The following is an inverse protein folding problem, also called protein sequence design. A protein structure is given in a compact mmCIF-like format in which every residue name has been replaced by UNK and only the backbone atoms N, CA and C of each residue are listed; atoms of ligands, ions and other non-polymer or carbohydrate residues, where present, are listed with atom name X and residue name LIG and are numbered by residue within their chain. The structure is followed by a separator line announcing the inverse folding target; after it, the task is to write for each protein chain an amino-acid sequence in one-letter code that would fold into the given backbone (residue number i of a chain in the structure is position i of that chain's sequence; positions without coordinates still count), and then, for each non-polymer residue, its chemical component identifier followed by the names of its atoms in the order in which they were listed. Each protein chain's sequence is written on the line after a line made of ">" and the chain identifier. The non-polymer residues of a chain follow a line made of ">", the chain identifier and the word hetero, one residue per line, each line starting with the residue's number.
data_IF_700871519932
#
_entry.id   IF_700871519932
#
_cell.length_a   1.000
_cell.length_b   1.000
_cell.length_c   1.000
_cell.angle_alpha   90.00
_cell.angle_beta   90.00
_cell.angle_gamma   90.00
#
_symmetry.space_group_name_H-M   'P 1'
#
loop_
_entity.id
_entity.type
_entity.pdbx_description
1 polymer ?
#
# COMPACT_ATOMS: atom_id res chain seq x y z
N UNK A 1 19.16 -11.93 -66.09
CA UNK A 1 19.85 -12.82 -66.74
C UNK A 1 19.24 -14.29 -66.10
N UNK A 2 19.20 -14.98 -66.59
CA UNK A 2 18.59 -16.62 -66.64
C UNK A 2 18.51 -16.85 -65.15
N UNK A 3 16.77 -17.24 -64.82
CA UNK A 3 15.72 -18.39 -65.45
C UNK A 3 16.95 -19.69 -65.35
N UNK A 4 16.10 -20.29 -64.58
CA UNK A 4 15.87 -22.18 -64.87
C UNK A 4 14.84 -22.81 -63.53
N UNK A 5 13.81 -22.82 -63.92
CA UNK A 5 12.49 -23.54 -64.54
C UNK A 5 12.94 -24.81 -63.98
N UNK A 6 11.80 -25.54 -63.38
CA UNK A 6 11.20 -26.69 -62.77
C UNK A 6 10.90 -27.43 -64.41
N UNK A 7 10.78 -29.04 -64.10
CA UNK A 7 10.79 -29.55 -65.05
C UNK A 7 10.05 -31.10 -64.46
N UNK A 8 9.59 -31.12 -64.43
CA UNK A 8 8.01 -32.46 -64.31
C UNK A 8 8.70 -33.12 -65.74
N UNK A 9 8.90 -34.55 -65.82
CA UNK A 9 9.43 -34.97 -66.85
C UNK A 9 8.57 -36.60 -67.02
N UNK A 10 7.13 -36.67 -67.69
CA UNK A 10 6.54 -37.94 -67.73
C UNK A 10 7.04 -38.49 -68.51
N UNK A 11 7.32 -40.00 -68.54
CA UNK A 11 7.89 -40.68 -69.68
C UNK A 11 7.01 -41.97 -69.88
N UNK A 12 6.34 -41.91 -70.83
CA UNK A 12 5.78 -43.38 -71.00
C UNK A 12 6.21 -44.54 -71.28
N UNK A 13 5.29 -45.96 -71.01
CA UNK A 13 6.04 -47.64 -71.10
C UNK A 13 6.34 -47.60 -72.21
N UNK A 14 7.25 -48.54 -71.84
CA UNK A 14 7.65 -49.75 -73.33
C UNK A 14 8.10 -51.19 -72.93
N UNK A 15 7.03 -51.58 -72.72
CA UNK A 15 6.89 -53.23 -72.37
C UNK A 15 8.19 -54.23 -73.05
N UNK A 16 9.17 -55.19 -72.95
CA UNK A 16 10.05 -55.84 -73.10
C UNK A 16 9.62 -57.10 -72.53
N UNK A 17 8.64 -58.02 -73.38
CA UNK A 17 9.07 -59.48 -72.48
C UNK A 17 10.25 -60.35 -72.82
N UNK A 18 10.47 -60.95 -71.80
CA UNK A 18 11.71 -61.64 -71.87
C UNK A 18 11.22 -63.07 -71.09
N UNK A 19 11.04 -64.04 -71.61
CA UNK A 19 10.59 -65.44 -70.68
C UNK A 19 12.30 -66.06 -70.08
N UNK A 20 12.26 -66.16 -69.19
CA UNK A 20 12.73 -66.95 -68.46
C UNK A 20 12.28 -67.22 -67.04
N UNK A 21 12.03 -68.95 -67.24
CA UNK A 21 11.59 -69.75 -66.32
C UNK A 21 12.82 -69.99 -65.26
N UNK A 22 12.67 -69.96 -64.03
CA UNK A 22 12.95 -70.28 -63.15
C UNK A 22 11.84 -70.46 -61.97
N UNK A 23 11.52 -71.42 -61.21
CA UNK A 23 11.33 -72.47 -60.86
C UNK A 23 11.37 -72.04 -59.56
N UNK A 24 10.72 -71.20 -58.74
CA UNK A 24 10.68 -70.82 -57.25
C UNK A 24 9.02 -70.55 -56.93
N UNK A 25 8.66 -72.21 -56.18
CA UNK A 25 7.67 -71.90 -55.39
C UNK A 25 7.66 -70.31 -54.27
N UNK A 26 7.44 -68.93 -54.57
CA UNK A 26 6.87 -67.85 -53.72
C UNK A 26 5.63 -67.85 -53.85
N UNK A 27 5.33 -68.28 -52.75
CA UNK A 27 3.85 -68.70 -51.96
C UNK A 27 3.58 -67.14 -52.16
N UNK A 28 2.89 -66.89 -53.20
CA UNK A 28 2.37 -65.40 -53.45
C UNK A 28 1.11 -64.90 -52.69
N UNK A 29 1.44 -65.16 -50.79
CA UNK A 29 0.37 -64.95 -49.90
C UNK A 29 0.20 -63.26 -49.65
N UNK A 30 0.37 -62.54 -50.83
CA UNK A 30 -0.49 -61.12 -50.44
C UNK A 30 -1.53 -61.50 -50.27
N UNK A 31 -1.42 -61.73 -49.07
CA UNK A 31 -3.47 -61.42 -48.42
C UNK A 31 -3.39 -59.42 -48.47
N UNK A 32 -4.15 -59.70 -49.81
CA UNK A 32 -4.75 -58.38 -50.20
C UNK A 32 -5.97 -58.68 -49.47
N UNK A 33 -6.18 -58.04 -47.89
CA UNK A 33 -7.34 -57.63 -47.15
C UNK A 33 -8.65 -57.37 -48.17
N UNK A 34 -9.30 -58.08 -49.03
CA UNK A 34 -10.18 -57.87 -49.98
C UNK A 34 -11.36 -57.55 -49.05
N UNK A 35 -11.50 -55.98 -48.52
CA UNK A 35 -12.65 -55.35 -48.13
C UNK A 35 -13.99 -55.82 -49.06
N UNK A 36 -14.75 -56.96 -48.97
CA UNK A 36 -15.80 -57.14 -49.64
C UNK A 36 -16.80 -56.03 -49.92
N UNK A 37 -16.87 -55.34 -50.74
CA UNK A 37 -17.57 -53.97 -50.71
C UNK A 37 -19.42 -54.60 -50.29
N UNK A 38 -19.48 -55.71 -49.72
CA UNK A 38 -21.14 -55.95 -49.30
C UNK A 38 -20.80 -56.43 -48.40
N UNK A 39 -19.60 -56.63 -47.42
CA UNK A 39 -19.85 -56.44 -45.86
C UNK A 39 -20.88 -56.00 -45.52
N UNK A 40 -21.93 -56.04 -45.06
CA UNK A 40 -22.77 -55.40 -44.30
C UNK A 40 -22.06 -55.32 -42.20
N UNK A 41 -21.52 -54.06 -41.97
CA UNK A 41 -21.01 -54.09 -40.82
C UNK A 41 -21.39 -52.51 -40.38
N UNK A 42 -21.30 -52.45 -39.26
CA UNK A 42 -21.17 -51.35 -38.47
C UNK A 42 -19.73 -50.74 -38.14
N UNK A 43 -19.97 -48.88 -38.53
CA UNK A 43 -18.26 -48.62 -37.84
C UNK A 43 -18.46 -47.47 -37.37
N UNK A 44 -17.82 -47.36 -35.63
CA UNK A 44 -17.52 -46.68 -35.11
C UNK A 44 -16.94 -45.16 -35.08
N UNK A 45 -17.07 -44.38 -35.03
CA UNK A 45 -16.42 -43.11 -34.44
C UNK A 45 -16.98 -42.02 -33.34
N UNK A 46 -15.92 -41.65 -32.88
CA UNK A 46 -16.39 -40.42 -32.10
C UNK A 46 -15.73 -39.37 -32.61
N UNK A 47 -16.69 -38.17 -32.38
CA UNK A 47 -16.23 -36.89 -32.62
C UNK A 47 -16.94 -35.75 -31.37
N UNK A 48 -15.65 -35.03 -30.70
CA UNK A 48 -14.36 -35.02 -31.08
C UNK A 48 -13.42 -36.69 -30.48
N UNK A 49 -12.58 -36.81 -30.71
CA UNK A 49 -11.71 -37.66 -30.48
C UNK A 49 -11.13 -37.89 -29.18
N UNK A 50 -10.90 -36.03 -28.74
CA UNK A 50 -10.39 -36.06 -27.30
C UNK A 50 -11.58 -34.96 -26.68
N UNK A 51 -11.24 -34.81 -25.37
CA UNK A 51 -11.99 -33.81 -24.82
C UNK A 51 -11.23 -33.06 -23.45
N UNK A 52 -10.90 -32.11 -23.84
CA UNK A 52 -10.34 -31.03 -22.51
C UNK A 52 -11.42 -30.00 -21.92
N UNK A 53 -11.89 -30.30 -20.55
CA UNK A 53 -12.43 -29.55 -20.07
C UNK A 53 -12.00 -28.19 -19.35
N UNK A 54 -10.24 -28.23 -20.05
CA UNK A 54 -10.02 -26.79 -19.16
C UNK A 54 -9.58 -26.66 -17.84
N UNK A 55 -9.77 -25.93 -17.57
CA UNK A 55 -9.63 -25.67 -15.66
C UNK A 55 -10.91 -25.41 -15.81
N UNK A 56 -11.47 -26.35 -14.35
CA UNK A 56 -12.49 -26.23 -13.44
C UNK A 56 -11.97 -25.84 -12.23
N UNK A 57 -12.87 -25.23 -11.65
CA UNK A 57 -12.50 -24.97 -9.75
C UNK A 57 -13.09 -25.92 -8.98
N UNK A 58 -12.03 -25.98 -8.43
CA UNK A 58 -11.56 -27.11 -7.35
C UNK A 58 -13.10 -27.75 -6.59
N UNK A 59 -13.46 -28.62 -6.83
CA UNK A 59 -14.49 -29.87 -6.19
C UNK A 59 -15.77 -29.41 -7.64
N UNK A 60 -15.72 -28.25 -8.02
CA UNK A 60 -16.69 -27.97 -9.03
C UNK A 60 -16.73 -29.32 -10.39
N UNK A 61 -18.31 -29.36 -11.34
CA UNK A 61 -18.37 -30.25 -12.69
C UNK A 61 -18.68 -29.45 -13.44
N UNK A 62 -17.58 -29.83 -14.45
CA UNK A 62 -18.05 -29.53 -16.06
C UNK A 62 -18.65 -30.22 -16.96
N UNK A 63 -19.75 -30.19 -17.70
CA UNK A 63 -20.29 -31.12 -18.62
C UNK A 63 -19.78 -30.74 -20.20
N UNK A 64 -19.14 -31.83 -21.20
CA UNK A 64 -18.93 -31.71 -22.66
C UNK A 64 -19.68 -32.83 -23.34
N UNK A 65 -19.58 -32.72 -24.13
CA UNK A 65 -20.47 -33.92 -25.46
C UNK A 65 -19.60 -34.27 -26.44
N UNK A 66 -19.40 -36.07 -26.17
CA UNK A 66 -19.13 -36.58 -27.36
C UNK A 66 -20.09 -37.37 -28.33
N UNK A 67 -20.39 -37.17 -29.40
CA UNK A 67 -21.22 -37.93 -30.28
C UNK A 67 -20.60 -39.14 -31.06
N UNK A 68 -21.19 -40.11 -30.67
CA UNK A 68 -20.87 -41.39 -31.04
C UNK A 68 -21.48 -41.54 -32.30
N UNK A 69 -21.22 -41.77 -33.49
CA UNK A 69 -21.53 -41.71 -34.91
C UNK A 69 -21.31 -43.36 -35.45
N UNK A 70 -22.28 -43.87 -36.56
CA UNK A 70 -22.33 -44.92 -37.20
C UNK A 70 -22.32 -44.26 -38.37
N UNK A 71 -20.84 -44.87 -38.75
CA UNK A 71 -20.65 -44.53 -40.28
C UNK A 71 -21.12 -45.96 -41.25
N UNK A 72 -20.83 -46.85 -40.52
CA UNK A 72 -21.24 -48.31 -41.02
C UNK A 72 -22.80 -48.42 -41.86
N UNK A 73 -22.99 -49.62 -42.56
CA UNK A 73 -24.33 -49.88 -43.33
C UNK A 73 -24.85 -50.73 -42.47
N UNK A 74 -24.80 -51.48 -41.19
CA UNK A 74 -25.29 -51.77 -40.25
C UNK A 74 -25.64 -51.07 -39.07
N UNK A 75 -26.60 -51.25 -38.09
CA UNK A 75 -26.54 -51.35 -36.86
C UNK A 75 -25.39 -51.34 -35.75
N UNK A 76 -25.25 -50.24 -35.19
CA UNK A 76 -23.93 -50.32 -34.19
C UNK A 76 -24.49 -50.34 -32.89
N UNK A 77 -24.00 -51.35 -32.27
CA UNK A 77 -24.47 -51.80 -30.32
C UNK A 77 -23.20 -51.39 -29.71
N UNK A 78 -23.17 -50.35 -28.87
CA UNK A 78 -22.27 -50.29 -27.74
C UNK A 78 -22.83 -51.01 -26.85
N UNK A 79 -21.96 -51.78 -26.24
CA UNK A 79 -22.49 -52.64 -25.10
C UNK A 79 -21.48 -52.25 -23.92
N UNK A 80 -20.49 -51.38 -24.54
CA UNK A 80 -19.82 -51.16 -22.50
C UNK A 80 -19.10 -49.98 -22.93
N UNK A 81 -19.21 -49.02 -21.79
CA UNK A 81 -18.99 -47.61 -22.26
C UNK A 81 -18.30 -47.69 -20.68
N UNK A 82 -17.03 -47.53 -20.28
CA UNK A 82 -16.18 -47.21 -19.42
C UNK A 82 -15.42 -46.41 -19.12
N UNK A 83 -15.45 -45.51 -18.24
CA UNK A 83 -14.51 -44.57 -18.02
C UNK A 83 -13.04 -44.82 -17.10
N UNK A 84 -11.88 -44.96 -17.64
CA UNK A 84 -11.06 -45.24 -16.89
C UNK A 84 -9.96 -43.88 -16.73
N UNK A 85 -8.45 -43.90 -15.85
CA UNK A 85 -8.00 -43.03 -15.09
C UNK A 85 -8.25 -42.87 -13.65
N UNK A 86 -8.28 -41.65 -13.70
CA UNK A 86 -8.20 -41.02 -11.98
C UNK A 86 -9.86 -41.07 -11.10
N UNK A 87 -10.97 -41.69 -11.80
CA UNK A 87 -11.87 -41.49 -11.69
C UNK A 87 -12.75 -39.75 -11.51
N UNK A 88 -12.07 -38.99 -12.02
CA UNK A 88 -12.95 -37.76 -12.19
C UNK A 88 -13.55 -37.60 -12.70
N UNK A 89 -13.77 -38.58 -14.04
CA UNK A 89 -14.45 -38.38 -15.13
C UNK A 89 -15.45 -39.51 -14.88
N UNK A 90 -16.85 -39.15 -15.78
CA UNK A 90 -18.13 -39.69 -15.39
C UNK A 90 -19.12 -39.93 -16.52
N UNK A 91 -19.65 -40.55 -17.26
CA UNK A 91 -21.34 -40.76 -17.82
C UNK A 91 -22.51 -41.06 -17.15
N UNK A 92 -22.88 -40.14 -16.59
CA UNK A 92 -23.61 -40.70 -15.63
C UNK A 92 -24.92 -40.97 -16.58
N UNK A 93 -25.53 -40.93 -18.00
CA UNK A 93 -26.69 -40.99 -18.45
C UNK A 93 -26.60 -41.96 -19.67
N UNK A 94 -25.54 -42.59 -19.48
CA UNK A 94 -25.35 -43.50 -20.76
C UNK A 94 -26.43 -44.59 -20.73
N UNK A 95 -27.26 -45.10 -21.03
CA UNK A 95 -27.75 -46.50 -21.00
C UNK A 95 -27.16 -47.44 -21.99
N UNK A 96 -26.87 -48.59 -21.77
CA UNK A 96 -25.95 -49.90 -22.56
C UNK A 96 -27.39 -50.71 -23.00
N UNK A 97 -27.38 -51.68 -23.48
CA UNK A 97 -26.50 -51.09 -24.70
C UNK A 97 -27.47 -50.39 -25.72
N UNK A 98 -26.49 -49.04 -26.37
CA UNK A 98 -26.72 -48.47 -27.20
C UNK A 98 -26.81 -48.77 -28.45
N UNK A 99 -28.38 -48.46 -29.31
CA UNK A 99 -28.65 -49.16 -30.32
C UNK A 99 -28.66 -47.84 -31.82
N UNK A 100 -27.22 -47.82 -32.28
CA UNK A 100 -27.09 -46.41 -33.64
C UNK A 100 -27.53 -47.13 -34.90
N UNK A 101 -28.95 -46.96 -35.46
CA UNK A 101 -28.72 -47.17 -36.79
C UNK A 101 -27.80 -46.35 -37.96
N UNK A 102 -27.73 -46.80 -39.24
CA UNK A 102 -27.01 -46.99 -39.97
C UNK A 102 -27.09 -45.48 -40.26
N UNK A 103 -25.59 -44.48 -40.26
CA UNK A 103 -25.86 -43.38 -40.41
C UNK A 103 -26.31 -42.14 -39.41
N UNK A 104 -26.83 -42.65 -38.38
CA UNK A 104 -27.33 -41.93 -37.12
C UNK A 104 -25.92 -41.78 -36.42
N UNK A 105 -26.57 -40.51 -35.00
CA UNK A 105 -25.38 -40.70 -34.09
C UNK A 105 -26.18 -40.43 -32.99
N UNK A 106 -25.26 -40.70 -31.66
CA UNK A 106 -26.22 -40.46 -30.40
C UNK A 106 -24.58 -39.65 -29.38
N UNK A 107 -25.68 -38.54 -28.68
CA UNK A 107 -24.57 -37.72 -27.71
C UNK A 107 -24.95 -38.68 -26.58
N UNK A 108 -23.05 -38.39 -26.05
CA UNK A 108 -22.67 -38.65 -24.80
C UNK A 108 -22.40 -37.83 -23.96
N UNK A 109 -23.16 -37.44 -22.35
CA UNK A 109 -22.20 -36.41 -21.80
C UNK A 109 -21.30 -36.88 -20.70
N UNK A 110 -20.26 -36.64 -21.10
CA UNK A 110 -19.48 -36.62 -19.86
C UNK A 110 -19.04 -35.88 -18.74
N UNK A 111 -19.12 -36.15 -17.90
CA UNK A 111 -19.18 -34.72 -16.66
C UNK A 111 -17.30 -35.11 -16.04
N UNK A 112 -16.57 -34.22 -15.84
CA UNK A 112 -15.45 -33.95 -15.04
C UNK A 112 -15.85 -33.36 -14.52
N UNK A 113 -15.17 -33.43 -12.66
CA UNK A 113 -15.16 -33.36 -11.54
C UNK A 113 -13.56 -32.95 -11.11
N UNK A 114 -13.60 -31.44 -10.94
CA UNK A 114 -11.87 -31.20 -10.81
C UNK A 114 -11.68 -31.74 -9.49
N UNK A 115 -10.51 -31.96 -9.26
CA UNK A 115 -9.74 -32.77 -7.74
C UNK A 115 -8.37 -32.19 -8.12
N UNK A 116 -7.52 -32.47 -8.85
CA UNK A 116 -6.42 -32.04 -9.20
C UNK A 116 -5.92 -31.97 -10.72
N UNK A 117 -4.74 -32.25 -11.09
CA UNK A 117 -4.44 -32.32 -13.08
C UNK A 117 -4.57 -33.80 -13.02
N UNK A 118 -6.20 -34.01 -13.93
CA UNK A 118 -6.72 -35.60 -14.14
C UNK A 118 -6.33 -35.71 -15.82
N UNK A 119 -6.22 -36.97 -15.92
CA UNK A 119 -6.29 -37.21 -17.30
C UNK A 119 -7.05 -38.63 -17.49
N UNK A 120 -7.97 -39.11 -18.19
CA UNK A 120 -8.08 -40.67 -18.61
C UNK A 120 -8.82 -40.51 -19.68
N UNK A 121 -9.65 -41.88 -19.66
CA UNK A 121 -10.37 -42.08 -20.94
C UNK A 121 -11.92 -42.87 -21.22
N UNK A 122 -12.17 -42.77 -21.59
CA UNK A 122 -13.51 -43.58 -21.81
C UNK A 122 -13.77 -44.48 -23.15
N UNK A 123 -14.03 -46.53 -22.71
CA UNK A 123 -13.56 -47.09 -23.83
C UNK A 123 -15.13 -47.38 -23.95
N UNK A 124 -15.51 -47.11 -25.03
CA UNK A 124 -16.72 -47.73 -25.78
C UNK A 124 -16.19 -49.06 -26.41
N UNK A 125 -16.69 -49.93 -25.83
CA UNK A 125 -16.64 -51.32 -26.59
C UNK A 125 -17.89 -51.62 -27.49
N UNK A 126 -17.92 -51.97 -28.91
CA UNK A 126 -18.66 -51.91 -29.68
C UNK A 126 -19.14 -53.10 -30.40
N UNK A 127 -20.16 -53.16 -31.23
CA UNK A 127 -20.46 -54.57 -32.05
C UNK A 127 -19.02 -54.37 -33.63
N UNK A 128 -18.58 -52.98 -33.80
CA UNK A 128 -17.21 -53.09 -35.52
C UNK A 128 -16.80 -54.08 -35.00
N UNK A 129 -16.68 -54.77 -35.99
CA UNK A 129 -15.47 -55.83 -36.43
C UNK A 129 -14.19 -55.54 -37.10
N UNK A 130 -13.95 -54.02 -37.15
CA UNK A 130 -12.27 -53.44 -37.27
C UNK A 130 -11.71 -52.43 -36.52
N UNK A 131 -12.90 -51.96 -35.67
CA UNK A 131 -12.78 -50.87 -34.06
C UNK A 131 -13.69 -51.86 -33.06
N UNK A 132 -13.20 -52.79 -32.78
CA UNK A 132 -14.28 -53.40 -31.76
C UNK A 132 -14.26 -52.29 -30.22
N UNK A 133 -13.12 -51.66 -29.81
CA UNK A 133 -12.94 -50.71 -28.58
C UNK A 133 -12.76 -49.38 -29.24
N UNK A 134 -13.16 -48.14 -29.11
CA UNK A 134 -12.57 -46.95 -29.20
C UNK A 134 -12.09 -46.32 -27.79
N UNK A 135 -11.25 -45.57 -27.77
CA UNK A 135 -11.12 -44.65 -26.68
C UNK A 135 -11.12 -42.86 -26.92
N UNK A 136 -12.05 -42.55 -26.10
CA UNK A 136 -12.18 -41.08 -26.42
C UNK A 136 -11.34 -40.22 -25.15
N UNK A 137 -9.90 -39.64 -25.47
CA UNK A 137 -8.57 -39.02 -24.74
C UNK A 137 -9.76 -38.09 -24.00
N UNK A 138 -9.25 -38.12 -22.41
CA UNK A 138 -9.90 -36.82 -21.65
C UNK A 138 -8.94 -36.01 -20.55
N UNK A 139 -8.83 -34.69 -20.86
CA UNK A 139 -8.01 -34.04 -19.67
C UNK A 139 -8.84 -33.11 -18.96
N UNK A 140 -8.46 -32.73 -17.50
CA UNK A 140 -8.99 -31.44 -16.90
C UNK A 140 -8.15 -31.27 -16.26
N UNK A 141 -8.17 -30.12 -15.59
CA UNK A 141 -7.33 -29.23 -14.37
C UNK A 141 -8.21 -28.30 -13.40
N UNK A 142 -7.86 -28.87 -11.91
CA UNK A 142 -8.92 -28.14 -11.25
C UNK A 142 -7.74 -26.91 -10.80
N UNK A 143 -8.84 -25.51 -10.69
CA UNK A 143 -8.49 -24.17 -10.53
C UNK A 143 -8.40 -24.08 -8.86
N UNK A 144 -7.16 -23.48 -8.72
CA UNK A 144 -7.31 -23.36 -7.18
C UNK A 144 -7.28 -21.55 -7.43
N UNK A 145 -8.01 -20.76 -5.79
CA UNK A 145 -7.83 -19.90 -5.71
C UNK A 145 -6.75 -19.85 -4.34
N UNK A 146 -6.17 -18.56 -4.70
CA UNK A 146 -4.95 -17.99 -4.21
C UNK A 146 -4.35 -16.92 -3.30
N UNK A 147 -4.84 -16.77 -1.90
CA UNK A 147 -4.55 -15.88 -1.07
C UNK A 147 -3.71 -15.07 -1.15
N UNK A 148 -2.93 -13.85 -1.59
CA UNK A 148 -1.90 -13.08 -1.20
C UNK A 148 -2.14 -12.15 -1.08
N UNK A 149 -0.99 -11.27 0.02
CA UNK A 149 -1.66 -10.18 1.22
C UNK A 149 -0.38 -9.22 0.73
N UNK A 150 -0.47 -8.08 0.47
CA UNK A 150 0.40 -7.07 -0.03
C UNK A 150 0.17 -5.61 1.17
N UNK A 151 1.37 -5.20 2.44
CA UNK A 151 2.51 -6.14 2.40
C UNK A 151 1.91 -7.48 2.81
N UNK A 152 3.22 -7.89 2.83
CA UNK A 152 3.06 -9.43 3.84
C UNK A 152 3.33 -9.14 5.15
N UNK A 153 3.74 -8.31 5.75
CA UNK A 153 3.61 -7.25 7.06
C UNK A 153 3.48 -5.99 7.14
N UNK A 154 2.62 -5.20 8.17
CA UNK A 154 1.93 -4.08 8.29
C UNK A 154 3.03 -3.22 8.88
N UNK A 155 3.60 -2.25 8.68
CA UNK A 155 4.17 -1.14 9.61
C UNK A 155 3.49 0.04 9.86
N UNK A 156 3.11 0.41 11.05
CA UNK A 156 2.31 1.50 11.22
C UNK A 156 3.50 2.74 11.49
N UNK A 157 4.05 2.17 11.98
CA UNK A 157 5.74 3.06 12.72
C UNK A 157 4.87 3.66 14.23
N UNK A 158 5.22 4.77 14.28
CA UNK A 158 5.50 5.66 15.42
C UNK A 158 3.66 6.63 15.77
N UNK A 159 3.11 6.23 16.70
CA UNK A 159 2.06 6.85 16.75
C UNK A 159 1.63 7.19 18.24
N UNK A 160 1.22 8.29 18.15
CA UNK A 160 1.15 9.34 19.56
C UNK A 160 0.04 8.78 20.49
N UNK A 161 0.39 8.39 22.17
CA UNK A 161 -0.28 7.42 22.80
C UNK A 161 -1.82 8.43 22.99
N UNK A 162 -2.46 7.50 22.88
CA UNK A 162 -4.42 7.69 22.53
C UNK A 162 -4.52 8.47 21.55
N UNK A 163 -3.67 8.60 20.16
CA UNK A 163 -4.06 8.98 18.66
C UNK A 163 -4.87 7.52 18.66
N UNK A 164 -4.60 7.95 16.74
CA UNK A 164 -4.95 6.50 16.10
C UNK A 164 -4.29 6.77 14.82
N UNK A 165 -3.95 5.66 14.06
CA UNK A 165 -3.52 5.73 12.67
C UNK A 165 -3.92 4.61 11.99
N UNK A 166 -4.44 4.73 10.62
CA UNK A 166 -5.24 3.33 10.11
C UNK A 166 -3.72 3.17 8.52
N UNK A 167 -3.95 2.14 8.36
CA UNK A 167 -3.14 1.58 6.98
C UNK A 167 -3.90 0.59 6.34
N UNK A 168 -3.24 0.44 5.17
CA UNK A 168 -3.77 -0.54 4.10
C UNK A 168 -3.43 -2.17 4.32
N UNK A 169 -4.14 -3.41 4.00
CA UNK A 169 -2.97 -4.52 3.66
C UNK A 169 -4.37 -4.90 2.05
N UNK A 170 -3.54 -4.75 1.77
CA UNK A 170 -4.29 -5.32 -0.10
C UNK A 170 -4.89 -6.88 -0.06
N UNK A 171 -5.87 -7.24 -0.05
CA UNK A 171 -6.01 -9.28 -0.22
C UNK A 171 -5.94 -9.34 -1.82
N UNK A 172 -5.69 -10.13 -2.51
CA UNK A 172 -4.94 -10.53 -3.41
C UNK A 172 -5.45 -11.60 -3.87
N UNK A 173 -6.28 -11.88 -5.42
CA UNK A 173 -6.45 -13.08 -5.55
C UNK A 173 -5.17 -13.73 -6.66
N UNK A 174 -4.43 -14.00 -6.61
CA UNK A 174 -3.20 -14.80 -7.35
C UNK A 174 -3.54 -15.69 -7.52
N UNK A 175 -4.74 -16.46 -7.44
CA UNK A 175 -5.08 -17.86 -8.52
C UNK A 175 -6.04 -17.95 -9.61
N UNK A 176 -6.66 -19.15 -9.36
CA UNK A 176 -7.01 -19.20 -10.80
C UNK A 176 -8.53 -19.37 -10.79
N UNK A 177 -8.99 -19.80 -9.87
CA UNK A 177 -10.22 -19.69 -9.16
C UNK A 177 -11.08 -18.33 -8.51
N UNK A 178 -12.35 -18.35 -8.37
CA UNK A 178 -12.59 -17.13 -7.27
C UNK A 178 -12.07 -17.71 -5.83
N UNK A 179 -11.83 -16.65 -5.33
CA UNK A 179 -10.80 -16.82 -3.85
C UNK A 179 -12.43 -16.38 -2.92
N UNK A 180 -12.75 -16.58 -2.41
CA UNK A 180 -14.05 -16.20 -0.79
C UNK A 180 -13.42 -16.32 0.23
N UNK A 181 -13.24 -14.92 0.72
CA UNK A 181 -13.22 -14.27 2.10
C UNK A 181 -14.32 -14.81 3.08
N UNK A 182 -14.11 -15.37 3.81
CA UNK A 182 -14.68 -15.91 4.91
C UNK A 182 -15.39 -15.07 6.30
N UNK A 183 -13.49 -14.93 6.78
CA UNK A 183 -13.96 -14.09 8.24
C UNK A 183 -12.57 -13.49 8.12
N UNK A 184 -12.59 -12.18 8.54
CA UNK A 184 -11.84 -11.08 8.91
C UNK A 184 -11.13 -10.75 10.55
N UNK A 185 -10.53 -11.15 10.92
CA UNK A 185 -10.27 -10.95 12.89
C UNK A 185 -8.85 -10.24 12.92
N UNK A 186 -8.72 -9.74 13.72
CA UNK A 186 -7.14 -9.19 14.21
C UNK A 186 -7.13 -9.15 15.84
N UNK A 187 -5.80 -9.62 15.93
CA UNK A 187 -5.38 -9.94 17.77
C UNK A 187 -4.30 -8.90 17.65
N UNK A 188 -4.16 -8.77 19.29
CA UNK A 188 -2.91 -7.54 19.56
C UNK A 188 -3.52 -6.77 20.16
N UNK A 189 -3.12 -5.70 21.03
CA UNK A 189 -3.17 -4.57 21.77
C UNK A 189 -3.36 -3.94 21.03
N UNK A 190 -4.30 -2.75 21.10
CA UNK A 190 -4.23 -1.30 20.13
C UNK A 190 -4.67 -1.85 18.57
N UNK A 191 -5.06 -2.92 18.64
CA UNK A 191 -5.36 -3.24 16.77
C UNK A 191 -6.65 -3.74 16.93
N UNK A 192 -7.33 -3.08 15.52
CA UNK A 192 -8.26 -3.65 15.05
C UNK A 192 -8.69 -2.99 13.67
N UNK A 193 -9.91 -3.78 13.30
CA UNK A 193 -10.70 -3.42 11.47
C UNK A 193 -11.08 -2.01 11.97
N UNK A 194 -10.62 -0.81 10.87
CA UNK A 194 -11.28 0.27 10.79
C UNK A 194 -12.92 0.46 10.19
N UNK A 195 -13.04 -0.59 9.00
CA UNK A 195 -13.90 -0.50 8.03
C UNK A 195 -13.89 -1.75 7.48
N UNK A 196 -14.51 -2.84 7.76
CA UNK A 196 -14.51 -4.32 6.76
C UNK A 196 -15.70 -4.57 6.25
N UNK A 197 -15.14 -4.55 4.48
CA UNK A 197 -15.81 -4.96 3.82
C UNK A 197 -17.08 -5.83 4.15
N UNK A 198 -18.54 -6.13 3.37
CA UNK A 198 -19.28 -7.55 3.91
C UNK A 198 -19.00 -8.85 3.39
N UNK A 199 -18.49 -9.34 4.26
CA UNK A 199 -18.15 -11.08 4.08
C UNK A 199 -19.71 -11.99 3.95
N UNK A 200 -19.45 -12.51 3.31
CA UNK A 200 -18.51 -13.46 2.73
C UNK A 200 -18.11 -12.53 1.59
N UNK A 201 -16.62 -12.07 1.15
CA UNK A 201 -16.05 -11.08 -0.29
C UNK A 201 -15.78 -12.06 -0.89
N UNK A 202 -15.84 -12.04 -2.33
CA UNK A 202 -15.48 -12.51 -3.73
C UNK A 202 -14.42 -11.97 -4.10
N UNK A 203 -13.70 -12.35 -4.74
CA UNK A 203 -12.44 -11.77 -5.40
C UNK A 203 -12.06 -13.02 -6.61
N UNK A 204 -12.41 -12.16 -7.68
CA UNK A 204 -12.25 -12.99 -9.11
C UNK A 204 -10.58 -12.97 -9.26
N UNK A 205 -10.21 -13.81 -10.21
CA UNK A 205 -8.84 -14.13 -10.22
C UNK A 205 -8.21 -12.70 -10.73
N UNK A 206 -7.27 -12.55 -10.17
CA UNK A 206 -6.32 -11.26 -10.60
C UNK A 206 -7.19 -10.08 -9.39
N UNK A 207 -8.18 -10.58 -9.19
CA UNK A 207 -8.71 -9.39 -8.27
C UNK A 207 -8.22 -8.72 -6.94
N UNK A 208 -8.68 -7.82 -6.70
CA UNK A 208 -8.03 -7.50 -5.03
C UNK A 208 -9.29 -6.61 -4.45
N UNK A 209 -9.07 -6.82 -2.99
CA UNK A 209 -9.73 -5.37 -2.04
C UNK A 209 -8.43 -5.04 -1.11
N UNK A 210 -8.98 -3.78 -0.21
CA UNK A 210 -8.08 -3.08 0.82
C UNK A 210 -8.80 -3.62 1.69
N UNK A 211 -8.13 -3.77 2.96
CA UNK A 211 -8.41 -4.22 4.37
C UNK A 211 -7.55 -3.08 5.47
N UNK A 212 -8.93 -2.40 5.46
CA UNK A 212 -8.21 -1.20 6.33
C UNK A 212 -8.08 -1.55 8.14
N UNK A 213 -7.01 -1.16 8.73
CA UNK A 213 -6.36 -2.11 10.29
C UNK A 213 -5.82 -0.75 10.48
N UNK A 214 -6.64 -0.26 11.71
CA UNK A 214 -6.49 0.95 12.83
C UNK A 214 -5.28 0.12 14.15
N UNK A 215 -4.33 0.82 14.86
CA UNK A 215 -3.79 1.33 14.84
C UNK A 215 -3.90 2.37 16.68
N UNK A 216 -4.54 1.92 17.80
CA UNK A 216 -4.54 3.19 18.55
C UNK A 216 -3.50 2.59 19.50
N UNK A 217 -2.80 2.84 19.86
CA UNK A 217 -1.80 2.59 21.35
C UNK A 217 -2.36 3.25 22.93
N UNK A 218 -2.37 2.05 23.22
CA UNK A 218 -2.86 2.42 24.31
C UNK A 218 -1.43 2.48 25.73
N UNK A 219 -0.43 2.52 25.21
CA UNK A 219 0.93 2.56 26.43
C UNK A 219 1.98 2.94 25.22
N UNK A 220 3.38 3.45 25.83
CA UNK A 220 4.52 3.79 25.32
C UNK A 220 5.46 2.31 24.88
N UNK A 221 5.55 2.04 23.98
CA UNK A 221 6.53 1.01 23.32
C UNK A 221 5.68 -0.05 22.22
N UNK A 222 6.67 -0.99 21.66
CA UNK A 222 6.45 -1.52 20.66
C UNK A 222 5.07 -2.66 20.93
N UNK A 223 4.10 -2.56 19.71
CA UNK A 223 2.84 -3.09 20.21
C UNK A 223 2.85 -3.77 18.68
N UNK A 224 2.74 -5.54 18.55
CA UNK A 224 2.57 -6.52 17.80
C UNK A 224 1.62 -6.42 17.75
N UNK A 225 0.91 -7.19 16.62
CA UNK A 225 -0.33 -8.13 16.37
C UNK A 225 -0.38 -8.60 15.24
N UNK A 226 -1.81 -9.07 15.15
CA UNK A 226 -1.94 -10.21 13.75
C UNK A 226 -3.15 -9.97 13.25
N UNK A 227 -3.44 -10.05 11.76
CA UNK A 227 -4.73 -10.00 10.72
C UNK A 227 -4.56 -11.01 10.75
N UNK A 228 -5.57 -11.91 10.91
CA UNK A 228 -6.15 -13.61 10.11
C UNK A 228 -7.39 -13.44 9.15
N UNK A 229 -6.63 -14.17 8.02
CA UNK A 229 -7.91 -14.14 6.72
C UNK A 229 -8.24 -15.70 6.74
N UNK A 230 -9.37 -15.72 6.63
CA UNK A 230 -10.03 -16.88 6.69
C UNK A 230 -10.05 -16.79 5.00
N UNK A 231 -10.12 -17.71 4.31
CA UNK A 231 -10.53 -17.86 2.55
C UNK A 231 -11.04 -19.67 2.38
N UNK A 232 -11.46 -19.86 1.13
CA UNK A 232 -11.11 -21.07 0.49
C UNK A 232 -10.33 -21.34 -0.24
N UNK A 233 -8.98 -20.31 0.18
CA UNK A 233 -7.46 -20.82 -0.19
C UNK A 233 -7.48 -21.99 0.32
N UNK A 234 -6.97 -23.51 -0.53
CA UNK A 234 -6.25 -24.73 0.18
C UNK A 234 -5.37 -24.56 1.18
N UNK A 235 -4.46 -23.60 0.78
CA UNK A 235 -3.43 -23.34 2.01
C UNK A 235 -3.91 -23.55 3.38
N UNK A 236 -3.20 -23.05 4.06
CA UNK A 236 -3.41 -22.83 5.58
C UNK A 236 -3.71 -21.25 5.86
N UNK A 237 -3.96 -21.05 7.16
CA UNK A 237 -4.68 -19.73 7.29
C UNK A 237 -3.53 -18.47 6.92
N UNK A 238 -4.24 -17.32 6.37
CA UNK A 238 -3.37 -16.53 6.09
C UNK A 238 -2.68 -15.48 7.41
N UNK A 239 -1.87 -15.26 7.70
CA UNK A 239 -1.34 -14.51 9.09
C UNK A 239 -0.49 -13.35 8.57
N UNK A 240 -1.10 -12.02 8.51
CA UNK A 240 -0.16 -10.50 8.45
C UNK A 240 0.70 -10.04 9.54
N UNK A 241 1.42 -10.52 9.61
CA UNK A 241 1.92 -9.71 10.80
C UNK A 241 1.48 -7.83 11.38
N UNK A 242 1.56 -7.47 12.14
CA UNK A 242 1.12 -6.59 12.51
C UNK A 242 2.46 -5.86 13.64
N UNK A 243 2.69 -4.47 13.43
CA UNK A 243 3.74 -4.07 14.17
C UNK A 243 3.49 -2.23 13.78
N UNK A 244 3.45 -1.93 15.39
CA UNK A 244 3.44 -0.29 15.50
C UNK A 244 3.84 -0.07 17.13
N UNK A 245 4.13 1.28 16.99
CA UNK A 245 4.82 1.66 18.43
C UNK A 245 4.04 2.67 19.05
N UNK A 246 3.68 2.78 20.19
CA UNK A 246 3.07 3.72 20.86
C UNK A 246 3.91 4.99 21.56
N UNK A 247 4.21 5.80 20.96
CA UNK A 247 5.04 7.49 21.86
C UNK A 247 4.29 8.31 22.57
N UNK A 248 4.72 8.12 23.97
CA UNK A 248 3.98 9.12 24.32
C UNK A 248 4.96 10.74 23.84
N UNK A 249 4.04 11.84 24.38
CA UNK A 249 4.47 13.11 24.55
C UNK A 249 5.09 12.97 25.83
N UNK A 250 6.54 12.75 25.59
CA UNK A 250 7.62 13.71 26.38
C UNK A 250 7.07 15.29 26.18
N UNK A 251 6.20 15.68 26.30
CA UNK A 251 6.44 17.18 26.36
C UNK A 251 7.54 17.57 27.83
N UNK A 252 8.52 18.12 27.30
CA UNK A 252 9.74 18.55 27.99
C UNK A 252 8.51 20.18 28.27
N UNK A 253 7.55 20.46 29.29
CA UNK A 253 6.85 21.13 29.56
C UNK A 253 7.87 21.90 30.59
N UNK A 254 8.55 22.61 29.85
CA UNK A 254 9.39 24.16 30.42
C UNK A 254 8.64 25.18 31.08
N UNK A 255 7.74 24.77 31.72
CA UNK A 255 7.33 26.04 32.32
C UNK A 255 7.76 26.73 33.16
N UNK A 256 8.84 27.74 32.26
CA UNK A 256 9.03 28.83 33.24
C UNK A 256 7.31 29.85 33.84
N UNK A 257 7.43 29.32 34.98
CA UNK A 257 6.03 30.51 35.69
C UNK A 257 7.42 31.72 36.12
N UNK A 258 6.36 32.33 34.93
CA UNK A 258 7.24 33.62 35.36
C UNK A 258 6.33 34.16 36.01
N UNK A 259 6.37 34.50 37.27
CA UNK A 259 5.60 35.40 38.35
C UNK A 259 5.95 36.96 38.52
N UNK A 260 5.24 37.35 37.77
CA UNK A 260 5.01 38.49 37.90
C UNK A 260 4.97 39.16 39.76
N UNK A 261 5.91 39.43 40.28
CA UNK A 261 5.09 39.83 41.56
C UNK A 261 4.14 40.73 41.98
N UNK A 262 3.13 40.07 42.34
CA UNK A 262 2.10 41.09 42.56
C UNK A 262 2.30 42.00 43.93
N UNK A 263 2.35 43.28 43.91
CA UNK A 263 3.12 44.20 44.17
C UNK A 263 2.85 44.77 45.53
N UNK A 264 3.13 45.39 46.55
CA UNK A 264 3.49 46.64 46.30
C UNK A 264 4.93 46.53 45.89
N UNK A 265 5.09 47.06 44.83
CA UNK A 265 6.79 47.54 44.01
C UNK A 265 7.82 48.42 44.85
N UNK A 266 8.85 48.78 45.43
CA UNK A 266 9.70 50.04 45.93
C UNK A 266 10.43 50.28 45.27
N UNK A 267 10.40 49.92 43.66
CA UNK A 267 10.94 50.32 42.77
C UNK A 267 10.86 50.12 41.22
N UNK A 268 11.33 50.68 39.92
CA UNK A 268 11.16 49.89 38.65
C UNK A 268 12.16 50.14 38.08
N UNK A 269 12.28 49.40 37.15
CA UNK A 269 13.69 48.65 36.30
C UNK A 269 12.77 48.71 34.94
N UNK A 270 13.99 49.74 33.80
CA UNK A 270 12.51 49.74 32.89
C UNK A 270 14.09 49.49 31.88
N UNK A 271 13.31 48.88 30.75
CA UNK A 271 14.61 48.93 29.48
C UNK A 271 13.83 49.71 28.51
N UNK A 272 14.67 50.73 27.90
CA UNK A 272 14.54 51.39 26.82
C UNK A 272 14.88 50.43 25.62
N UNK A 273 13.81 50.16 24.56
CA UNK A 273 13.86 50.19 23.29
C UNK A 273 13.59 51.44 22.59
N UNK A 274 14.42 51.68 21.93
CA UNK A 274 14.74 53.40 20.74
C UNK A 274 14.73 52.54 19.41
N UNK A 275 13.55 52.84 18.57
CA UNK A 275 13.81 52.28 16.77
C UNK A 275 14.47 54.04 17.45
N UNK A 276 15.87 53.39 15.94
CA UNK A 276 16.81 54.77 16.02
C UNK A 276 16.83 54.37 14.68
N UNK A 277 16.16 54.21 13.66
CA UNK A 277 15.70 54.57 12.68
C UNK A 277 15.92 56.16 11.90
N UNK A 278 16.90 56.25 10.66
CA UNK A 278 16.86 57.90 10.27
C UNK A 278 15.69 58.68 10.19
N UNK A 279 14.23 58.32 10.51
CA UNK A 279 13.03 58.70 10.22
C UNK A 279 12.86 59.30 12.15
N UNK A 280 13.33 58.48 13.17
CA UNK A 280 13.49 58.99 14.87
C UNK A 280 14.39 59.85 14.94
N UNK A 281 15.11 60.32 14.19
CA UNK A 281 16.50 61.01 14.74
C UNK A 281 15.66 61.89 15.34
N UNK A 282 14.71 62.97 15.23
CA UNK A 282 14.47 63.88 16.00
C UNK A 282 13.30 63.70 17.16
N UNK A 283 12.53 62.55 17.04
CA UNK A 283 12.11 61.53 18.39
C UNK A 283 12.54 60.84 18.97
N UNK A 284 13.82 60.35 18.96
CA UNK A 284 15.11 60.35 19.81
C UNK A 284 15.89 61.34 20.76
N UNK A 285 16.03 62.36 19.94
CA UNK A 285 16.47 63.69 20.34
C UNK A 285 15.84 64.56 21.76
N UNK A 286 14.53 64.91 21.45
CA UNK A 286 13.19 64.86 21.89
C UNK A 286 13.20 64.08 23.41
N UNK A 287 13.00 62.53 23.16
CA UNK A 287 12.91 61.76 23.66
C UNK A 287 14.19 61.60 25.39
N UNK A 288 15.37 62.26 24.47
CA UNK A 288 16.49 62.22 25.54
C UNK A 288 16.17 63.31 26.23
N UNK A 289 16.13 64.59 25.71
CA UNK A 289 15.87 65.77 26.31
C UNK A 289 15.00 66.08 27.27
N UNK A 290 13.78 65.10 27.36
CA UNK A 290 13.04 64.76 28.18
C UNK A 290 12.93 63.51 29.41
N UNK A 291 14.21 63.09 29.23
CA UNK A 291 14.03 62.22 30.22
C UNK A 291 14.02 62.66 31.51
N UNK A 292 14.64 63.57 31.92
CA UNK A 292 15.04 64.18 33.01
C UNK A 292 13.26 64.89 34.12
N UNK A 293 12.35 64.92 33.10
CA UNK A 293 10.92 64.83 33.67
C UNK A 293 10.94 63.45 34.33
N UNK A 294 11.09 62.23 33.32
CA UNK A 294 10.42 61.00 34.04
C UNK A 294 11.34 60.94 35.67
N UNK A 295 12.98 61.16 35.48
CA UNK A 295 13.43 61.09 36.63
C UNK A 295 12.89 62.14 37.75
N UNK A 296 12.41 63.20 37.08
CA UNK A 296 11.93 63.72 38.19
C UNK A 296 10.21 63.58 38.64
N UNK A 297 9.80 62.56 37.84
CA UNK A 297 8.31 61.84 38.16
C UNK A 297 8.75 60.98 39.19
N UNK A 298 9.34 59.90 38.86
CA UNK A 298 10.23 58.96 39.66
C UNK A 298 10.38 58.94 40.68
N UNK A 299 11.52 59.86 41.13
CA UNK A 299 11.89 60.38 42.42
C UNK A 299 11.05 61.21 43.58
N UNK A 300 10.13 61.89 42.37
CA UNK A 300 8.98 62.76 43.28
C UNK A 300 7.90 61.41 44.18
N UNK A 301 7.56 60.37 43.46
CA UNK A 301 7.00 59.03 43.68
C UNK A 301 7.70 58.06 44.72
N UNK A 302 9.01 58.82 45.26
CA UNK A 302 10.04 57.82 45.69
C UNK A 302 10.50 56.64 45.81
N UNK A 303 10.47 56.10 44.37
CA UNK A 303 10.86 54.77 43.82
C UNK A 303 12.23 54.66 43.50
N UNK A 304 12.98 53.82 43.90
CA UNK A 304 13.79 53.59 43.50
C UNK A 304 14.05 52.87 42.29
N UNK A 305 15.11 53.45 40.81
CA UNK A 305 15.02 52.82 39.71
C UNK A 305 16.06 52.97 38.57
N UNK A 306 16.10 52.03 37.92
CA UNK A 306 17.01 52.04 36.90
C UNK A 306 16.70 51.48 35.85
N UNK A 307 17.40 51.72 34.48
CA UNK A 307 17.40 52.03 33.47
C UNK A 307 18.43 51.50 32.30
N UNK A 308 17.94 50.64 31.48
CA UNK A 308 19.17 50.45 30.32
C UNK A 308 18.28 50.87 29.34
N UNK A 309 19.46 50.99 28.25
CA UNK A 309 18.89 52.23 26.72
C UNK A 309 19.37 50.73 26.19
N UNK A 310 19.06 49.88 25.08
CA UNK A 310 19.08 49.09 24.11
C UNK A 310 18.95 49.03 22.57
N UNK A 311 19.40 48.78 21.47
CA UNK A 311 19.13 48.99 19.88
C UNK A 311 20.11 47.94 19.64
N UNK A 312 21.51 47.23 19.91
CA UNK A 312 21.61 46.17 19.33
C UNK A 312 21.54 44.77 19.33
N UNK A 313 21.77 43.71 18.68
CA UNK A 313 21.20 42.47 18.65
C UNK A 313 21.71 41.30 19.77
N UNK A 314 22.19 41.87 20.55
CA UNK A 314 23.00 40.99 21.43
C UNK A 314 22.00 41.42 22.63
N UNK A 315 21.54 42.87 22.75
CA UNK A 315 20.44 42.84 24.04
C UNK A 315 21.30 44.35 24.74
N UNK A 316 22.65 44.10 24.56
CA UNK A 316 23.43 45.02 25.34
C UNK A 316 22.97 46.45 25.72
N UNK A 317 23.16 47.06 26.81
CA UNK A 317 22.91 48.15 27.31
C UNK A 317 23.99 48.93 26.78
N UNK A 318 23.26 49.95 26.00
CA UNK A 318 24.35 50.72 24.95
C UNK A 318 24.98 51.88 25.58
N UNK A 319 24.89 52.25 27.03
CA UNK A 319 25.53 53.19 27.68
C UNK A 319 25.58 52.62 29.39
N UNK A 320 25.52 51.15 29.48
CA UNK A 320 25.59 50.40 30.98
C UNK A 320 24.01 51.08 31.63
N UNK A 321 23.87 50.03 32.86
CA UNK A 321 22.95 50.64 33.40
C UNK A 321 22.60 51.38 34.63
N UNK A 322 21.79 52.62 34.21
CA UNK A 322 21.30 53.97 34.44
C UNK A 322 20.81 54.22 35.96
N UNK A 323 21.19 54.38 36.60
CA UNK A 323 20.27 54.27 38.78
C UNK A 323 20.39 55.29 38.64
N UNK A 324 18.78 55.33 39.87
CA UNK A 324 18.54 56.81 40.54
C UNK A 324 19.40 57.25 41.29
N UNK A 325 20.61 56.83 41.43
CA UNK A 325 21.98 57.31 42.31
C UNK A 325 22.94 57.95 40.96
N UNK A 326 22.79 58.16 39.39
CA UNK A 326 23.69 58.68 38.57
C UNK A 326 23.54 59.67 38.81
N UNK A 327 24.26 60.66 38.97
CA UNK A 327 24.62 61.91 38.99
C UNK A 327 24.29 62.61 37.75
N UNK A 328 24.43 61.93 36.42
CA UNK A 328 24.80 62.06 35.04
C UNK A 328 23.67 60.98 34.21
N UNK A 329 22.43 61.11 34.95
CA UNK A 329 21.74 60.01 34.33
C UNK A 329 21.14 60.34 33.26
N UNK A 330 20.93 61.91 32.63
CA UNK A 330 20.45 62.13 31.40
C UNK A 330 21.43 62.03 30.48
N UNK A 331 22.56 62.28 30.37
CA UNK A 331 23.66 62.32 30.17
C UNK A 331 24.41 60.75 29.12
N UNK A 332 24.20 59.50 30.45
CA UNK A 332 24.21 58.79 30.29
C UNK A 332 22.34 57.76 29.17
N UNK A 333 21.74 58.14 29.50
CA UNK A 333 20.38 58.21 28.69
C UNK A 333 20.54 58.78 27.11
N UNK A 334 20.80 60.10 26.78
CA UNK A 334 21.16 60.45 25.53
C UNK A 334 22.06 59.86 25.12
N UNK A 335 23.53 59.10 25.70
CA UNK A 335 24.39 58.05 25.38
C UNK A 335 23.62 57.20 24.56
N UNK A 336 22.86 56.19 25.87
CA UNK A 336 22.47 54.98 24.96
C UNK A 336 21.46 55.23 23.64
N UNK A 337 20.78 56.39 23.77
CA UNK A 337 20.21 56.84 22.06
C UNK A 337 20.92 56.70 20.95
N UNK A 338 22.58 56.41 21.20
CA UNK A 338 23.64 57.31 19.90
C UNK A 338 23.77 55.34 19.26
N UNK A 339 23.16 54.47 20.01
CA UNK A 339 23.87 53.31 19.42
C UNK A 339 23.78 52.30 18.46
N UNK A 340 24.73 51.44 18.33
CA UNK A 340 24.62 50.73 16.95
C UNK A 340 23.34 49.62 16.43
N UNK A 341 23.13 49.92 15.11
CA UNK A 341 22.11 49.26 14.66
C UNK A 341 22.23 47.82 13.77
N UNK A 342 21.42 46.68 14.97
CA UNK A 342 21.52 45.22 14.67
C UNK A 342 20.55 45.06 13.46
N UNK A 343 20.60 43.99 13.14
CA UNK A 343 19.73 43.69 11.93
C UNK A 343 18.22 43.16 12.61
N UNK A 344 17.90 43.49 13.94
CA UNK A 344 16.56 43.83 14.43
C UNK A 344 16.43 45.25 14.80
N UNK A 345 16.59 45.51 13.90
CA UNK A 345 16.50 47.31 14.27
C UNK A 345 14.87 47.58 14.13
N UNK A 346 13.94 46.74 13.47
CA UNK A 346 12.55 46.97 13.79
C UNK A 346 11.62 45.70 14.34
N UNK A 347 12.45 45.10 15.14
CA UNK A 347 12.05 44.12 16.29
C UNK A 347 12.00 44.38 17.65
N UNK A 348 11.88 45.40 18.00
CA UNK A 348 12.43 45.66 19.31
C UNK A 348 11.88 45.04 20.45
N UNK A 349 10.63 44.35 20.59
CA UNK A 349 10.48 43.61 21.27
C UNK A 349 11.55 42.26 21.58
N UNK A 350 11.63 41.92 20.33
CA UNK A 350 12.84 40.97 20.11
C UNK A 350 14.29 41.50 20.63
N UNK A 351 14.56 42.41 20.87
CA UNK A 351 15.69 43.22 21.43
C UNK A 351 15.48 43.56 22.49
N UNK A 352 14.20 43.58 22.79
CA UNK A 352 13.98 43.89 24.57
C UNK A 352 13.59 42.80 25.39
N UNK A 353 13.46 41.42 24.61
CA UNK A 353 13.45 40.70 25.09
C UNK A 353 15.23 40.04 25.52
N UNK A 354 15.92 39.92 24.56
CA UNK A 354 17.33 40.03 24.65
C UNK A 354 18.00 40.67 25.69
N UNK A 355 17.53 41.90 26.32
CA UNK A 355 18.05 42.44 27.27
C UNK A 355 17.63 42.02 28.22
N UNK A 356 16.44 41.39 28.58
CA UNK A 356 15.75 40.79 29.78
C UNK A 356 16.51 39.50 29.86
N UNK A 357 16.48 39.06 29.08
CA UNK A 357 17.56 37.53 29.02
C UNK A 357 19.14 37.86 29.59
N UNK A 358 19.88 39.14 28.63
CA UNK A 358 21.44 39.36 28.89
C UNK A 358 20.88 39.57 30.71
N UNK A 359 20.15 40.07 31.28
CA UNK A 359 20.20 39.89 32.38
C UNK A 359 20.44 39.28 33.49
N UNK A 360 20.24 37.87 33.12
CA UNK A 360 20.84 36.53 34.22
C UNK A 360 22.04 36.85 34.39
N UNK A 361 22.50 36.44 35.46
CA UNK A 361 23.44 36.29 36.38
C UNK A 361 24.84 35.54 34.88
N UNK A 362 26.04 36.41 34.89
CA UNK A 362 26.85 36.50 33.58
C UNK A 362 26.62 37.08 32.44
N UNK A 363 25.67 37.74 32.17
CA UNK A 363 25.26 38.41 31.15
C UNK A 363 25.54 39.96 31.37
N UNK A 364 25.63 40.38 30.14
CA UNK A 364 26.28 41.72 29.92
C UNK A 364 25.21 43.04 30.64
N UNK A 365 23.96 42.42 30.89
CA UNK A 365 23.20 43.73 31.90
C UNK A 365 22.59 42.85 33.61
N UNK A 366 24.07 42.20 33.58
CA UNK A 366 23.27 41.65 35.09
C UNK A 366 23.50 42.56 35.98
N UNK A 367 22.04 42.80 36.56
CA UNK A 367 22.12 43.23 37.99
C UNK A 367 21.12 44.67 37.34
N UNK A 368 20.53 44.26 35.98
CA UNK A 368 19.41 44.91 35.77
C UNK A 368 17.93 44.99 36.20
N UNK A 369 17.56 43.67 36.69
CA UNK A 369 16.79 43.60 36.98
C UNK A 369 16.43 43.21 38.48
N UNK A 370 15.85 43.52 39.07
CA UNK A 370 16.34 43.85 40.78
C UNK A 370 15.10 42.65 41.30
N UNK A 371 14.94 42.17 41.90
CA UNK A 371 13.79 41.59 42.68
C UNK A 371 12.85 42.48 43.34
N UNK A 372 13.04 43.13 43.98
CA UNK A 372 12.28 44.31 44.26
C UNK A 372 11.49 44.97 43.48
N UNK A 373 11.97 45.41 42.42
CA UNK A 373 11.55 46.26 41.19
C UNK A 373 10.49 45.67 40.45
N UNK A 374 9.47 46.27 39.76
CA UNK A 374 8.83 46.12 38.61
C UNK A 374 9.48 46.15 37.66
N UNK A 375 9.82 45.09 36.92
CA UNK A 375 10.35 45.30 35.14
C UNK A 375 9.31 46.04 34.50
N UNK A 376 9.44 47.00 33.42
CA UNK A 376 8.94 47.81 32.30
C UNK A 376 9.82 48.16 31.19
N UNK A 377 8.85 47.22 30.07
CA UNK A 377 9.65 47.11 29.09
C UNK A 377 9.12 48.62 28.22
N UNK A 378 9.62 49.30 27.75
CA UNK A 378 9.15 50.84 26.34
C UNK A 378 9.90 50.30 25.63
N UNK A 379 9.20 50.16 24.30
CA UNK A 379 9.69 50.58 22.88
C UNK A 379 8.81 51.33 22.25
N UNK A 380 9.69 52.34 21.83
CA UNK A 380 9.32 53.62 21.08
C UNK A 380 10.24 53.27 19.41
N UNK A 381 8.68 53.35 18.19
CA UNK A 381 9.32 53.11 17.09
C UNK A 381 8.25 54.06 16.86
N UNK A 382 8.77 54.47 15.34
CA UNK A 382 7.61 55.26 14.29
C UNK A 382 7.07 54.05 13.30
N UNK A 383 7.55 53.12 13.77
CA UNK A 383 7.31 51.92 12.81
C UNK A 383 6.55 50.73 13.58
N UNK A 384 5.94 49.77 12.42
CA UNK A 384 5.35 48.60 13.25
C UNK A 384 6.36 47.48 13.85
N UNK A 385 6.32 47.19 14.91
CA UNK A 385 6.88 45.97 15.58
C UNK A 385 6.87 44.53 14.04
N UNK A 386 8.58 44.35 14.48
CA UNK A 386 8.76 42.93 13.57
C UNK A 386 9.00 41.96 14.21
N UNK A 387 8.99 41.75 15.60
CA UNK A 387 9.48 40.88 16.14
C UNK A 387 8.68 39.18 15.76
N UNK A 388 8.92 38.29 15.59
CA UNK A 388 8.66 36.92 15.74
C UNK A 388 8.15 36.31 17.25
N UNK A 389 6.64 36.00 16.76
CA UNK A 389 5.89 35.81 17.92
C UNK A 389 4.96 36.30 18.29
N UNK A 390 3.73 35.88 18.81
CA UNK A 390 2.41 36.76 19.65
C UNK A 390 2.98 37.40 20.72
N UNK A 391 4.06 38.25 20.81
CA UNK A 391 4.34 39.04 21.80
C UNK A 391 3.07 39.94 22.48
N UNK A 392 2.01 40.17 21.71
CA UNK A 392 1.09 40.73 22.51
C UNK A 392 -0.28 39.63 21.93
N UNK A 393 -1.26 39.94 23.00
CA UNK A 393 -2.15 38.60 22.69
C UNK A 393 -3.51 39.74 21.45
#
# INVERSE_FOLDING_TARGET
>A
MANKAMGLGWRVVQVALVWGALVGCKRDDTLIKREDPSATAPDIMLDPWSIDFGKVPLGESATQQVTVINRGNATLYVERASPEGTGAFTIPDVVLPMEIPSGEEQRVDVVYTAAGVDAGAIEFGSTDPDSPAVSLALRGEAAFPQLDTNPESLQIGRVVRCGEAIDEVELINVGEADLIVTELSVAGTGWSLWESDTLPLTLAPEGSSPVLVRFSPLADGDALGSLFVSSNDPRELVEVPLGGRGEGYAIDERAETHIQPSGPYDGVDIVFFVDQSASMDDERRLLGDRFGDLVGELNSLGLSWQAGVVSGDDGCTNSGIIRDSSADAVSLFEQGLTGDWGWFAESGLTVAAQALHAAAPGGCNEGLLRDDALPLVVAVADEADQSEGGWLP
#
